data_IF_101532712384
#
_entry.id   IF_101532712384
#
_cell.length_a   1.000
_cell.length_b   1.000
_cell.length_c   1.000
_cell.angle_alpha   90.00
_cell.angle_beta   90.00
_cell.angle_gamma   90.00
#
_symmetry.space_group_name_H-M   'P 1'
#
loop_
_entity.id
_entity.type
_entity.pdbx_description
1 polymer ?
#
# COMPACT_ATOMS: atom_id res chain seq x y z
N UNK A 1 -30.99 32.07 -2.94
CA UNK A 1 -30.19 32.86 -4.47
C UNK A 1 -29.18 33.57 -4.14
N UNK A 2 -27.79 33.03 -4.60
CA UNK A 2 -27.19 32.12 -5.09
C UNK A 2 -25.64 31.81 -4.98
N UNK A 3 -25.34 30.05 -4.73
CA UNK A 3 -24.24 29.86 -4.25
C UNK A 3 -23.41 29.63 -5.63
N UNK A 4 -22.12 30.27 -5.72
CA UNK A 4 -20.86 29.60 -6.99
C UNK A 4 -21.31 28.24 -7.45
N UNK A 5 -20.39 27.57 -8.53
CA UNK A 5 -20.19 26.21 -8.20
C UNK A 5 -19.01 25.84 -7.79
N UNK A 6 -19.14 24.63 -7.37
CA UNK A 6 -17.56 24.26 -6.77
C UNK A 6 -16.69 24.02 -7.81
N UNK A 7 -15.10 24.46 -8.05
CA UNK A 7 -14.62 23.61 -9.32
C UNK A 7 -14.48 22.17 -9.01
N UNK A 8 -14.27 21.29 -10.23
CA UNK A 8 -13.81 20.01 -9.94
C UNK A 8 -12.37 20.22 -9.29
N UNK A 9 -11.88 19.30 -8.55
CA UNK A 9 -11.05 18.84 -7.84
C UNK A 9 -10.75 17.46 -7.72
N UNK A 10 -9.37 17.29 -9.15
CA UNK A 10 -9.44 16.09 -9.48
C UNK A 10 -8.91 15.21 -8.33
N UNK A 11 -9.39 13.99 -7.82
CA UNK A 11 -8.80 12.60 -7.03
C UNK A 11 -8.32 11.79 -7.77
N UNK A 12 -7.12 11.71 -7.78
CA UNK A 12 -6.60 10.61 -8.23
C UNK A 12 -6.26 9.71 -7.09
N UNK A 13 -7.12 8.59 -6.46
CA UNK A 13 -7.15 7.93 -6.07
C UNK A 13 -6.15 6.70 -5.87
N UNK A 14 -5.00 7.12 -5.15
CA UNK A 14 -4.27 5.75 -4.86
C UNK A 14 -4.55 4.33 -4.25
N UNK A 15 -4.75 3.30 -4.69
CA UNK A 15 -4.90 2.35 -4.17
C UNK A 15 -3.72 1.16 -4.04
N UNK A 16 -3.87 0.76 -2.53
CA UNK A 16 -2.41 -0.25 -2.70
C UNK A 16 -3.03 -1.12 -1.58
N UNK A 17 -2.50 -2.63 -2.03
CA UNK A 17 -2.80 -4.04 -1.29
C UNK A 17 -0.89 -4.85 -0.96
N UNK A 18 -1.22 -5.27 -0.15
CA UNK A 18 -0.18 -6.02 0.87
C UNK A 18 -0.51 -7.39 0.63
N UNK A 19 0.07 -8.32 0.94
CA UNK A 19 0.12 -9.71 1.62
C UNK A 19 1.52 -10.39 1.38
N UNK A 20 2.28 -10.27 2.66
CA UNK A 20 3.25 -11.39 2.90
C UNK A 20 3.83 -11.00 4.65
N UNK A 21 3.26 -11.94 5.17
CA UNK A 21 3.69 -12.25 6.74
C UNK A 21 3.54 -13.34 7.53
N UNK A 22 2.30 -14.96 6.89
CA UNK A 22 1.52 -15.36 7.73
C UNK A 22 2.44 -16.97 7.47
N UNK A 23 3.59 -16.87 6.84
CA UNK A 23 4.07 -18.29 6.42
C UNK A 23 5.19 -18.82 7.01
N UNK A 24 5.58 -17.74 8.07
CA UNK A 24 6.98 -18.17 9.17
C UNK A 24 6.59 -19.22 10.28
N UNK A 25 5.31 -19.04 10.86
CA UNK A 25 5.14 -19.64 12.09
C UNK A 25 4.50 -21.10 12.35
N UNK A 26 4.21 -22.32 11.00
CA UNK A 26 3.65 -23.00 10.61
C UNK A 26 4.94 -24.47 10.80
N UNK A 27 5.82 -24.41 11.12
CA UNK A 27 7.14 -25.04 10.91
C UNK A 27 7.47 -26.13 11.70
N UNK A 28 6.91 -26.22 12.39
CA UNK A 28 7.42 -27.27 13.84
C UNK A 28 6.38 -28.58 14.52
N UNK A 29 5.15 -28.71 13.91
CA UNK A 29 4.57 -29.85 13.54
C UNK A 29 4.16 -30.83 13.03
N UNK A 30 4.62 -31.95 12.49
CA UNK A 30 4.28 -33.07 11.85
C UNK A 30 5.41 -33.17 10.39
N UNK A 31 5.35 -34.55 9.84
CA UNK A 31 6.39 -35.12 9.16
C UNK A 31 5.51 -35.09 7.59
N UNK A 32 6.54 -35.17 6.84
CA UNK A 32 6.41 -34.30 5.23
C UNK A 32 5.57 -34.70 4.60
N UNK A 33 4.10 -34.49 4.78
CA UNK A 33 3.11 -34.98 3.56
C UNK A 33 3.17 -34.04 2.51
N UNK A 34 3.41 -35.41 1.10
CA UNK A 34 3.34 -34.99 0.05
C UNK A 34 2.66 -34.40 -0.41
N UNK A 35 2.14 -33.30 0.53
CA UNK A 35 1.69 -32.31 -0.25
C UNK A 35 2.70 -31.05 -0.65
N UNK A 36 4.18 -31.32 -0.51
CA UNK A 36 5.22 -30.31 -0.22
C UNK A 36 6.03 -30.06 -1.69
N UNK A 37 5.25 -31.21 -2.91
CA UNK A 37 5.32 -30.68 -4.36
C UNK A 37 4.26 -29.63 -4.99
N UNK A 38 3.46 -29.07 -4.64
CA UNK A 38 2.38 -28.89 -4.70
C UNK A 38 3.37 -26.84 -4.61
N UNK A 39 3.98 -26.73 -3.88
CA UNK A 39 4.01 -25.44 -3.12
C UNK A 39 5.12 -24.73 -4.54
N UNK A 40 4.96 -25.10 -6.09
CA UNK A 40 5.41 -24.63 -7.26
C UNK A 40 5.16 -23.87 -7.62
N UNK A 41 5.36 -22.48 -7.53
CA UNK A 41 5.34 -21.45 -8.24
C UNK A 41 4.03 -20.42 -8.05
N UNK A 42 3.20 -20.40 -6.86
CA UNK A 42 1.91 -19.33 -7.22
C UNK A 42 2.64 -18.47 -8.26
N UNK A 43 1.25 -18.24 -9.29
CA UNK A 43 1.85 -17.47 -10.96
C UNK A 43 1.90 -15.82 -10.14
N UNK A 44 2.81 -15.37 -10.75
CA UNK A 44 2.99 -13.03 -10.34
C UNK A 44 1.86 -12.92 -9.58
N UNK A 45 1.47 -12.62 -8.83
CA UNK A 45 0.08 -12.20 -8.04
C UNK A 45 -0.32 -10.53 -8.79
N UNK A 46 0.21 -9.96 -9.41
CA UNK A 46 0.88 -8.67 -9.75
C UNK A 46 -1.00 -8.18 -10.81
N UNK A 47 -0.90 -8.66 -11.63
CA UNK A 47 -2.05 -8.55 -12.47
C UNK A 47 -3.53 -8.82 -11.95
N UNK A 48 -3.61 -10.23 -11.63
CA UNK A 48 -4.55 -10.38 -10.84
C UNK A 48 -5.22 -9.24 -9.67
N UNK A 49 -4.02 -9.06 -9.27
CA UNK A 49 -4.53 -7.78 -7.95
C UNK A 49 -4.93 -6.44 -8.43
N UNK A 50 -3.91 -6.12 -9.60
CA UNK A 50 -4.52 -4.92 -10.10
C UNK A 50 -6.22 -5.12 -10.90
N UNK A 51 -6.36 -6.01 -11.50
CA UNK A 51 -7.75 -6.32 -11.86
C UNK A 51 -9.21 -6.11 -11.20
N UNK A 52 -8.28 -6.86 -9.89
CA UNK A 52 -9.59 -6.76 -8.60
C UNK A 52 -9.19 -5.28 -7.92
N UNK A 53 -8.64 -4.65 -8.08
CA UNK A 53 -8.38 -2.97 -7.68
C UNK A 53 -9.70 -2.21 -8.55
N UNK A 54 -9.20 -2.67 -10.00
CA UNK A 54 -10.00 -1.65 -11.13
C UNK A 54 -11.53 -2.55 -11.30
N UNK A 55 -11.89 -3.70 -10.82
CA UNK A 55 -13.67 -3.88 -10.97
C UNK A 55 -13.84 -3.42 -9.87
N UNK A 56 -13.40 -3.60 -7.86
CA UNK A 56 -14.01 -2.64 -7.06
C UNK A 56 -14.38 -1.40 -7.27
N UNK A 57 -13.22 -0.66 -7.58
CA UNK A 57 -13.10 1.09 -7.71
C UNK A 57 -14.16 1.38 -9.18
N UNK A 58 -13.88 1.00 -10.04
CA UNK A 58 -14.46 0.81 -11.36
C UNK A 58 -12.83 2.07 -12.28
N UNK A 59 -11.79 2.27 -11.77
CA UNK A 59 -10.81 2.95 -11.60
C UNK A 59 -9.36 2.01 -12.05
N UNK A 60 -8.86 2.12 -13.14
CA UNK A 60 -7.95 1.50 -13.34
C UNK A 60 -6.47 2.66 -12.96
N UNK A 61 -5.74 2.19 -11.64
CA UNK A 61 -5.07 3.49 -11.36
C UNK A 61 -3.65 3.74 -12.00
N UNK A 62 -3.18 4.66 -12.73
CA UNK A 62 -2.29 5.66 -12.75
C UNK A 62 -0.93 5.17 -12.39
N UNK A 63 -0.95 4.82 -11.59
CA UNK A 63 0.41 4.64 -10.51
C UNK A 63 0.35 3.66 -9.90
N UNK A 64 1.08 2.41 -10.10
CA UNK A 64 1.38 1.02 -9.11
C UNK A 64 2.36 1.06 -8.39
N UNK A 65 2.58 0.80 -6.88
CA UNK A 65 4.01 0.65 -6.78
C UNK A 65 3.44 -0.68 -5.56
N UNK A 66 4.45 -1.81 -5.71
CA UNK A 66 4.44 -3.08 -4.81
C UNK A 66 5.99 -3.36 -4.34
N UNK A 67 5.50 -4.16 -3.66
CA UNK A 67 6.86 -5.17 -3.18
C UNK A 67 7.35 -6.03 -3.53
N UNK A 68 8.55 -6.49 -3.39
CA UNK A 68 9.07 -7.50 -4.32
C UNK A 68 8.83 -9.03 -4.40
N UNK A 69 7.90 -9.02 -3.68
CA UNK A 69 6.86 -10.26 -3.54
C UNK A 69 5.99 -10.70 -4.94
N UNK A 70 5.92 -9.40 -5.47
CA UNK A 70 5.56 -8.95 -6.65
C UNK A 70 6.04 -8.69 -7.99
N UNK A 71 7.16 -9.23 -7.82
CA UNK A 71 8.35 -8.57 -8.77
C UNK A 71 8.11 -10.07 -10.01
N UNK A 72 7.61 -8.84 -10.98
CA UNK A 72 7.55 -9.85 -12.58
C UNK A 72 7.34 -8.94 -13.52
N UNK A 73 8.76 -9.40 -14.70
CA UNK A 73 8.93 -8.77 -15.75
C UNK A 73 7.44 -8.57 -16.47
N UNK A 74 6.68 -10.11 -17.07
CA UNK A 74 5.83 -9.81 -17.48
C UNK A 74 4.44 -9.49 -16.54
N UNK A 75 4.60 -9.23 -15.38
CA UNK A 75 3.27 -8.44 -14.68
C UNK A 75 3.52 -6.70 -15.01
N UNK A 76 4.25 -6.71 -15.19
CA UNK A 76 4.71 -5.09 -15.03
C UNK A 76 4.84 -4.94 -16.97
N UNK A 77 4.78 -5.58 -17.85
CA UNK A 77 4.63 -4.91 -19.14
C UNK A 77 3.28 -5.30 -19.39
N UNK A 78 2.14 -6.29 -18.97
CA UNK A 78 1.07 -6.24 -18.99
C UNK A 78 0.12 -4.96 -18.30
N UNK A 79 0.35 -4.67 -17.12
CA UNK A 79 -0.51 -3.54 -16.89
C UNK A 79 0.24 -2.29 -17.36
N UNK A 80 1.36 -2.26 -18.03
CA UNK A 80 1.89 -0.80 -18.95
C UNK A 80 1.39 -0.67 -20.19
N UNK A 81 0.92 -1.94 -20.55
CA UNK A 81 -0.06 -1.99 -22.01
C UNK A 81 -1.44 -1.75 -21.76
N UNK A 82 -2.18 -2.38 -20.60
CA UNK A 82 -3.33 -1.98 -20.13
C UNK A 82 -3.84 -0.37 -19.63
N UNK A 83 -2.49 0.45 -19.70
CA UNK A 83 -2.53 1.77 -19.77
C UNK A 83 -2.20 2.31 -18.11
N UNK A 84 -1.69 1.60 -17.59
CA UNK A 84 -0.83 2.29 -16.05
C UNK A 84 0.43 2.62 -16.74
N UNK A 85 0.28 4.07 -16.21
CA UNK A 85 1.85 5.12 -16.62
C UNK A 85 2.48 4.50 -16.54
N UNK A 86 2.91 3.93 -14.58
CA UNK A 86 4.31 3.57 -14.13
C UNK A 86 3.92 2.45 -13.02
N UNK A 87 4.96 1.69 -12.90
CA UNK A 87 4.92 0.34 -12.13
C UNK A 87 6.05 0.35 -11.14
N UNK A 88 6.18 0.47 -10.11
CA UNK A 88 7.02 0.20 -9.08
C UNK A 88 7.02 -0.71 -8.87
N UNK A 89 8.39 -1.39 -8.62
CA UNK A 89 8.65 -2.42 -8.01
C UNK A 89 9.68 -2.30 -6.62
N UNK A 90 9.30 -2.19 -5.50
CA UNK A 90 10.41 -2.13 -4.59
C UNK A 90 11.46 -3.00 -4.39
N UNK A 91 12.47 -3.32 -4.08
CA UNK A 91 13.60 -3.80 -3.07
C UNK A 91 14.58 -4.73 -4.06
N UNK A 92 15.17 -6.23 -4.10
CA UNK A 92 16.33 -6.50 -4.42
C UNK A 92 15.78 -6.95 -6.01
N UNK A 93 14.62 -7.56 -6.00
CA UNK A 93 14.15 -8.00 -6.99
C UNK A 93 13.51 -7.17 -7.84
N UNK A 94 13.09 -6.21 -7.78
CA UNK A 94 12.65 -4.91 -8.60
C UNK A 94 13.72 -4.26 -9.39
N UNK A 95 14.69 -4.14 -8.50
CA UNK A 95 16.04 -3.48 -8.82
C UNK A 95 16.87 -4.49 -9.79
N UNK A 96 16.59 -5.68 -9.98
CA UNK A 96 17.25 -6.58 -11.32
C UNK A 96 16.19 -6.51 -12.19
N UNK A 97 15.21 -6.38 -12.44
CA UNK A 97 14.48 -6.30 -13.44
C UNK A 97 14.28 -4.90 -14.58
N UNK A 98 14.40 -3.86 -13.66
CA UNK A 98 14.25 -2.88 -13.67
C UNK A 98 15.90 -2.08 -14.57
N UNK A 99 16.11 -1.21 -15.16
CA UNK A 99 16.99 -0.77 -15.85
C UNK A 99 17.71 0.51 -14.92
N UNK A 100 18.94 0.61 -14.65
CA UNK A 100 19.09 1.73 -13.89
C UNK A 100 18.84 2.68 -13.98
N UNK A 101 18.94 3.62 -15.41
CA UNK A 101 17.62 4.80 -15.75
C UNK A 101 16.86 4.98 -15.07
N UNK A 102 15.68 3.95 -15.09
CA UNK A 102 14.29 4.06 -14.88
C UNK A 102 14.12 3.87 -13.07
N UNK A 103 15.29 3.12 -13.03
CA UNK A 103 15.32 2.78 -11.48
C UNK A 103 15.80 4.23 -10.63
N UNK A 104 16.05 4.76 -11.23
CA UNK A 104 16.80 5.83 -10.31
C UNK A 104 16.04 7.47 -10.64
N UNK A 105 14.62 6.84 -11.96
CA UNK A 105 14.16 8.20 -12.25
C UNK A 105 13.48 8.73 -10.89
N UNK A 106 12.86 10.61 -11.24
CA UNK A 106 12.22 10.48 -9.93
C UNK A 106 10.90 10.70 -9.85
N UNK A 107 10.34 10.03 -10.86
CA UNK A 107 9.03 9.68 -10.60
C UNK A 107 9.49 8.14 -9.71
N UNK A 108 10.40 7.29 -10.25
CA UNK A 108 10.11 5.42 -9.80
C UNK A 108 10.58 6.14 -8.07
N UNK A 109 11.63 7.28 -7.97
CA UNK A 109 11.90 7.44 -6.37
C UNK A 109 10.55 7.59 -5.50
N UNK A 110 9.79 9.13 -6.23
CA UNK A 110 8.71 8.98 -5.55
C UNK A 110 7.73 7.96 -4.57
N UNK A 111 7.31 6.92 -6.03
CA UNK A 111 6.24 6.14 -5.80
C UNK A 111 7.41 5.11 -4.88
N UNK A 112 8.27 4.81 -5.15
CA UNK A 112 9.43 4.26 -3.24
C UNK A 112 9.35 4.20 -2.25
N UNK A 113 9.03 5.96 -2.07
CA UNK A 113 8.92 6.58 -1.05
C UNK A 113 7.70 6.52 -0.63
N UNK A 114 6.65 6.85 -1.59
CA UNK A 114 5.00 6.92 -1.06
C UNK A 114 4.99 5.57 -0.33
N UNK A 115 5.54 4.34 -0.95
CA UNK A 115 5.50 3.17 -0.06
C UNK A 115 5.54 2.90 1.29
N UNK A 116 6.91 3.04 1.05
CA UNK A 116 7.72 3.23 2.30
C UNK A 116 6.60 4.11 3.71
N UNK A 117 6.08 5.03 3.18
CA UNK A 117 5.57 5.75 4.32
C UNK A 117 4.26 5.08 4.28
N UNK A 118 3.54 4.50 3.12
CA UNK A 118 2.22 3.75 3.69
C UNK A 118 2.67 2.98 4.35
N UNK A 119 3.87 2.02 4.34
CA UNK A 119 4.16 1.01 5.30
C UNK A 119 4.42 1.13 6.66
N UNK A 120 5.20 2.29 7.05
CA UNK A 120 5.57 2.91 8.43
C UNK A 120 4.19 3.46 8.94
N UNK A 121 3.22 3.64 7.89
CA UNK A 121 1.99 3.91 8.25
C UNK A 121 1.13 2.60 8.87
N UNK A 122 1.19 2.03 7.61
CA UNK A 122 0.57 0.19 8.51
C UNK A 122 1.29 -0.14 9.68
N UNK A 123 2.09 0.40 9.84
CA UNK A 123 3.12 -0.41 10.87
C UNK A 123 2.52 0.44 12.37
N UNK A 124 2.36 1.66 12.38
CA UNK A 124 1.56 2.43 13.60
C UNK A 124 0.25 1.72 13.78
N UNK A 125 -0.46 1.97 13.04
CA UNK A 125 -2.03 1.27 13.09
C UNK A 125 -1.99 -0.49 13.74
N UNK A 126 -0.82 -1.31 13.51
CA UNK A 126 -0.83 -2.28 13.71
C UNK A 126 -0.50 -2.46 15.36
N UNK A 127 0.68 -1.87 15.04
CA UNK A 127 1.04 -1.87 16.59
C UNK A 127 0.82 -0.81 17.78
N UNK A 128 0.38 0.56 17.26
CA UNK A 128 0.18 1.35 17.96
C UNK A 128 -1.66 1.71 18.21
N UNK A 129 -2.25 1.48 17.54
CA UNK A 129 -3.68 1.39 17.21
C UNK A 129 -4.35 -0.36 17.46
N UNK A 130 -3.56 -1.05 17.86
CA UNK A 130 -4.10 -2.41 17.73
C UNK A 130 -5.00 -3.23 16.80
N UNK A 131 -4.90 -2.86 15.40
CA UNK A 131 -5.82 -2.59 14.11
C UNK A 131 -5.84 -4.42 14.05
N UNK A 132 -4.65 -5.05 14.35
CA UNK A 132 -4.37 -6.37 14.05
C UNK A 132 -5.38 -7.20 15.79
N UNK A 133 -5.77 -6.44 16.24
CA UNK A 133 -6.38 -7.18 17.68
C UNK A 133 -7.82 -6.66 17.98
N UNK A 134 -8.95 -7.48 17.42
CA UNK A 134 -10.16 -6.85 17.79
C UNK A 134 -10.45 -7.37 19.02
N UNK A 135 -11.49 -6.53 19.39
CA UNK A 135 -12.34 -6.66 21.11
C UNK A 135 -13.61 -7.58 20.82
N UNK A 136 -14.40 -6.67 19.44
CA UNK A 136 -15.84 -7.14 19.08
C UNK A 136 -15.93 -7.90 18.27
N UNK A 137 -17.22 -8.68 17.77
CA UNK A 137 -17.44 -9.97 16.96
C UNK A 137 -18.37 -9.51 16.20
N UNK A 138 -18.43 -10.15 15.11
CA UNK A 138 -19.44 -9.86 14.19
C UNK A 138 -19.24 -9.06 13.02
N UNK A 139 -19.32 -8.75 11.59
CA UNK A 139 -18.71 -7.86 11.07
C UNK A 139 -18.91 -6.65 10.91
N UNK A 140 -19.84 -6.11 10.98
CA UNK A 140 -20.37 -4.82 11.24
C UNK A 140 -20.07 -4.33 12.77
N UNK A 141 -19.93 -4.87 13.47
CA UNK A 141 -19.00 -4.07 15.06
C UNK A 141 -17.72 -4.36 14.73
N UNK A 142 -17.26 -5.41 13.93
CA UNK A 142 -15.38 -5.49 13.24
C UNK A 142 -15.36 -4.08 12.74
N UNK A 143 -16.38 -3.74 11.98
CA UNK A 143 -16.04 -2.60 10.93
C UNK A 143 -15.98 -1.18 11.82
N UNK A 144 -17.23 -1.27 12.81
CA UNK A 144 -16.91 -0.28 13.38
C UNK A 144 -15.89 -0.17 14.43
N UNK A 145 -15.59 -1.04 14.94
CA UNK A 145 -13.78 -0.78 16.30
C UNK A 145 -13.09 -0.33 14.95
N UNK A 146 -13.04 -1.11 13.98
CA UNK A 146 -11.70 -0.49 13.24
C UNK A 146 -11.75 0.68 12.70
N UNK A 147 -13.06 1.51 12.46
CA UNK A 147 -13.39 2.98 12.00
C UNK A 147 -13.30 3.81 13.12
N UNK A 148 -13.36 3.09 14.74
CA UNK A 148 -13.15 4.07 15.90
C UNK A 148 -11.67 4.15 16.31
N UNK A 149 -10.91 3.10 15.57
CA UNK A 149 -9.36 3.16 15.73
C UNK A 149 -8.48 3.87 14.59
N UNK A 150 -9.30 4.20 13.29
CA UNK A 150 -8.51 5.00 12.09
C UNK A 150 -9.38 6.71 13.06
N UNK A 151 -10.07 7.05 13.54
CA UNK A 151 -10.57 8.42 13.96
C UNK A 151 -9.83 8.71 15.12
N UNK A 152 -9.59 7.60 15.74
CA UNK A 152 -8.37 7.90 16.93
C UNK A 152 -6.67 8.01 16.33
N UNK A 153 -6.94 7.23 15.77
CA UNK A 153 -5.22 7.80 14.83
C UNK A 153 -5.21 9.39 14.25
N UNK A 154 -6.47 9.46 13.61
CA UNK A 154 -6.57 10.80 13.07
C UNK A 154 -6.55 11.99 14.49
N UNK A 155 -7.14 11.93 15.05
CA UNK A 155 -7.10 12.86 16.52
C UNK A 155 -5.21 13.35 17.00
N UNK A 156 -5.11 11.69 16.68
CA UNK A 156 -3.55 11.65 17.48
C UNK A 156 -2.60 12.33 16.19
N UNK A 157 -2.36 12.05 15.24
CA UNK A 157 -2.01 12.80 13.82
C UNK A 157 -2.32 14.14 13.76
N UNK A 158 -3.48 14.84 14.22
CA UNK A 158 -4.10 15.89 13.98
C UNK A 158 -2.76 17.08 15.42
N UNK A 159 -3.05 16.41 16.08
CA UNK A 159 -2.22 16.84 17.58
C UNK A 159 -0.24 17.03 16.93
N UNK A 160 -0.12 15.87 16.55
CA UNK A 160 1.46 16.37 16.24
C UNK A 160 1.38 17.13 14.84
N UNK A 161 0.60 17.01 13.91
CA UNK A 161 0.72 18.17 13.05
C UNK A 161 1.04 19.48 13.57
N UNK A 162 -0.26 19.94 14.52
CA UNK A 162 -0.04 21.02 14.91
C UNK A 162 1.10 21.89 15.83
N UNK A 163 1.46 20.47 16.83
CA UNK A 163 2.68 21.25 17.71
C UNK A 163 3.78 21.25 16.73
N UNK A 164 4.05 20.17 15.23
CA UNK A 164 5.69 20.34 14.67
C UNK A 164 5.05 21.72 13.82
N UNK A 165 4.09 21.85 13.52
CA UNK A 165 3.79 23.32 12.85
C UNK A 165 4.04 24.58 14.08
N UNK A 166 3.69 24.80 15.01
CA UNK A 166 4.03 25.56 16.62
C UNK A 166 5.58 25.39 16.57
N UNK A 167 6.16 24.12 16.82
CA UNK A 167 7.52 24.03 16.83
C UNK A 167 8.38 24.41 15.87
N UNK A 168 8.12 24.70 14.30
CA UNK A 168 8.58 25.93 13.20
C UNK A 168 7.86 27.13 13.77
N UNK A 169 8.39 27.75 14.35
CA UNK A 169 8.44 29.30 14.12
C UNK A 169 10.06 30.21 14.11
N UNK A 170 10.58 30.76 13.19
CA UNK A 170 11.27 31.48 12.89
C UNK A 170 12.55 31.17 12.15
N UNK A 171 13.01 30.67 11.38
CA UNK A 171 14.65 30.07 10.97
C UNK A 171 14.23 30.29 9.53
N UNK A 172 13.52 30.37 8.77
CA UNK A 172 13.20 30.47 7.42
C UNK A 172 12.85 32.16 6.73
N UNK A 173 13.03 32.86 7.47
CA UNK A 173 12.55 34.54 7.13
C UNK A 173 14.37 35.08 7.10
N UNK A 174 15.35 34.71 6.85
CA UNK A 174 16.68 34.85 6.80
C UNK A 174 16.96 34.77 5.48
#
# INVERSE_FOLDING_TARGET
>A
MNRPPLSKRANGHRFWATNRSWCARARALSPPCRCLKAMRRMPPQLVPLIDEVHQRTGVLPKWVSVDDGYASAQGRATLLEEGVEEVSISGSKGKQLIPEEEWNSELYQQLRRGRSAVESLIFVLKHCFAFGRLRRRGLEEVRAELLEKVIAYNFVRMGLVRQAQQETPLSKVA
#
